data_IF_690270232486
#
_entry.id   IF_690270232486
#
_cell.length_a   1.000
_cell.length_b   1.000
_cell.length_c   1.000
_cell.angle_alpha   90.00
_cell.angle_beta   90.00
_cell.angle_gamma   90.00
#
_symmetry.space_group_name_H-M   'P 1'
#
loop_
_entity.id
_entity.type
_entity.pdbx_description
1 polymer ?
2 non-polymer ?
3 non-polymer ?
4 non-polymer ?
5 non-polymer ?
6 non-polymer ?
7 water ?
#
# COMPACT_ATOMS: atom_id res chain seq x y z
N UNK A 1 5.72 21.86 5.91
CA UNK A 1 5.14 22.25 4.59
C UNK A 1 3.69 22.74 4.75
N UNK A 2 3.54 23.76 5.59
CA UNK A 2 2.24 24.25 6.00
C UNK A 2 1.39 24.80 4.88
N UNK A 3 2.01 25.30 3.80
CA UNK A 3 1.25 25.83 2.68
C UNK A 3 0.58 24.76 1.80
N UNK A 4 0.79 23.48 2.11
CA UNK A 4 0.02 22.40 1.43
C UNK A 4 -1.13 21.87 2.28
N UNK A 5 -1.12 22.16 3.57
CA UNK A 5 -2.11 21.54 4.46
C UNK A 5 -3.53 21.99 4.18
N UNK A 6 -4.46 21.12 4.53
CA UNK A 6 -5.90 21.36 4.45
C UNK A 6 -6.44 21.31 5.87
N UNK A 7 -7.35 22.23 6.17
CA UNK A 7 -7.92 22.41 7.49
C UNK A 7 -9.30 21.78 7.52
N UNK A 8 -9.56 20.85 8.46
CA UNK A 8 -10.91 20.26 8.55
C UNK A 8 -11.92 21.29 9.04
N UNK A 9 -12.94 21.53 8.25
CA UNK A 9 -14.10 22.37 8.59
C UNK A 9 -15.27 21.60 9.12
N UNK A 10 -15.45 20.36 8.66
CA UNK A 10 -16.51 19.54 9.19
C UNK A 10 -16.20 18.10 8.88
N UNK A 11 -16.69 17.24 9.75
CA UNK A 11 -16.62 15.79 9.55
C UNK A 11 -17.90 15.17 9.94
N UNK A 12 -18.17 14.05 9.30
CA UNK A 12 -19.27 13.21 9.68
C UNK A 12 -18.94 11.79 9.31
N UNK A 13 -19.52 10.83 10.02
CA UNK A 13 -19.46 9.48 9.54
C UNK A 13 -20.61 9.32 8.57
N UNK A 14 -20.29 9.20 7.28
CA UNK A 14 -21.29 9.22 6.20
C UNK A 14 -21.90 7.83 6.00
N UNK A 15 -21.15 6.78 6.29
CA UNK A 15 -21.65 5.44 6.04
C UNK A 15 -20.98 4.46 6.96
N UNK A 16 -21.75 3.48 7.40
CA UNK A 16 -21.21 2.31 8.07
C UNK A 16 -21.82 1.08 7.43
N UNK A 17 -20.96 0.23 6.90
CA UNK A 17 -21.40 -1.00 6.30
C UNK A 17 -21.27 -2.09 7.35
N UNK A 18 -21.21 -3.32 6.87
CA UNK A 18 -20.96 -4.43 7.74
C UNK A 18 -19.61 -4.30 8.40
N UNK A 19 -18.64 -3.80 7.63
CA UNK A 19 -17.26 -3.68 8.06
C UNK A 19 -16.68 -2.29 7.85
N UNK A 20 -17.02 -1.61 6.76
CA UNK A 20 -16.32 -0.39 6.43
C UNK A 20 -17.07 0.82 6.94
N UNK A 21 -16.33 1.73 7.56
CA UNK A 21 -16.86 2.99 8.06
C UNK A 21 -16.22 4.12 7.24
N UNK A 22 -17.07 4.98 6.68
CA UNK A 22 -16.57 6.06 5.83
C UNK A 22 -16.81 7.42 6.50
N UNK A 23 -15.74 8.20 6.60
CA UNK A 23 -15.81 9.60 7.03
C UNK A 23 -15.83 10.52 5.82
N UNK A 24 -16.69 11.52 5.87
CA UNK A 24 -16.73 12.54 4.84
C UNK A 24 -16.45 13.89 5.47
N UNK A 25 -15.45 14.60 4.97
CA UNK A 25 -15.01 15.89 5.53
C UNK A 25 -15.13 16.97 4.50
N UNK A 26 -15.42 18.20 4.96
CA UNK A 26 -15.20 19.37 4.19
C UNK A 26 -13.93 19.98 4.73
N UNK A 27 -13.02 20.34 3.83
CA UNK A 27 -11.75 20.93 4.20
C UNK A 27 -11.53 22.25 3.50
N UNK A 28 -10.78 23.13 4.14
CA UNK A 28 -10.29 24.35 3.53
C UNK A 28 -8.90 24.11 3.02
N UNK A 29 -8.78 24.14 1.70
CA UNK A 29 -7.50 23.86 1.06
C UNK A 29 -6.59 25.11 0.97
N UNK A 30 -5.39 24.98 0.37
CA UNK A 30 -4.48 26.15 0.35
C UNK A 30 -5.00 27.34 -0.44
N UNK A 31 -5.99 27.12 -1.28
CA UNK A 31 -6.61 28.24 -2.00
C UNK A 31 -7.70 28.99 -1.18
N UNK A 32 -7.94 28.51 0.03
CA UNK A 32 -8.96 29.05 0.93
C UNK A 32 -10.38 28.58 0.59
N UNK A 33 -10.51 27.74 -0.44
CA UNK A 33 -11.77 27.15 -0.87
C UNK A 33 -12.02 25.79 -0.20
N UNK A 34 -13.25 25.34 -0.28
CA UNK A 34 -13.72 24.17 0.45
C UNK A 34 -13.90 23.00 -0.51
N UNK A 35 -13.34 21.86 -0.07
CA UNK A 35 -13.37 20.65 -0.85
C UNK A 35 -13.82 19.48 0.02
N UNK A 36 -14.46 18.52 -0.61
CA UNK A 36 -14.82 17.28 0.04
C UNK A 36 -13.66 16.30 0.03
N UNK A 37 -13.49 15.63 1.16
CA UNK A 37 -12.55 14.51 1.29
C UNK A 37 -13.24 13.33 1.97
N UNK A 38 -13.02 12.11 1.44
CA UNK A 38 -13.68 10.92 1.95
C UNK A 38 -12.65 9.87 2.17
N UNK A 39 -12.78 9.17 3.29
CA UNK A 39 -11.80 8.16 3.63
C UNK A 39 -12.36 7.17 4.62
N UNK A 40 -11.80 5.97 4.59
CA UNK A 40 -12.17 4.86 5.47
C UNK A 40 -11.48 5.06 6.82
N UNK A 41 -12.23 4.78 7.89
CA UNK A 41 -11.68 4.84 9.23
C UNK A 41 -11.24 3.44 9.59
N UNK A 42 -9.95 3.27 9.81
CA UNK A 42 -9.36 1.96 9.97
C UNK A 42 -8.61 1.93 11.29
N UNK A 43 -8.64 0.77 11.96
CA UNK A 43 -8.02 0.75 13.28
C UNK A 43 -6.48 0.75 13.33
N UNK A 44 -5.84 0.56 12.17
CA UNK A 44 -4.42 0.27 12.16
C UNK A 44 -4.14 -1.23 12.20
N UNK A 45 -2.88 -1.59 11.99
CA UNK A 45 -2.53 -3.02 11.81
C UNK A 45 -1.03 -3.22 12.09
N UNK A 46 -0.69 -4.48 12.26
CA UNK A 46 0.69 -4.91 12.32
C UNK A 46 0.92 -6.06 11.34
N UNK A 47 2.18 -6.19 10.89
CA UNK A 47 2.65 -7.26 10.05
C UNK A 47 4.05 -7.64 10.50
N UNK A 48 4.33 -8.96 10.45
CA UNK A 48 5.54 -9.59 11.01
C UNK A 48 6.31 -10.28 9.91
N UNK A 49 7.63 -10.12 9.95
CA UNK A 49 8.52 -10.89 9.10
C UNK A 49 9.13 -11.98 10.01
N UNK A 50 8.64 -13.24 9.91
CA UNK A 50 9.08 -14.28 10.92
C UNK A 50 10.22 -15.09 10.36
N UNK A 51 11.42 -14.83 10.85
CA UNK A 51 12.65 -15.41 10.33
C UNK A 51 13.03 -16.63 11.16
N UNK A 52 13.05 -17.78 10.50
CA UNK A 52 13.31 -19.08 11.10
C UNK A 52 14.80 -19.32 11.25
N UNK A 53 15.15 -20.24 12.13
CA UNK A 53 16.57 -20.56 12.27
C UNK A 53 17.18 -21.01 10.97
N UNK A 54 16.41 -21.69 10.12
CA UNK A 54 16.96 -22.20 8.85
C UNK A 54 17.13 -21.13 7.74
N UNK A 55 16.76 -19.89 8.05
CA UNK A 55 16.87 -18.80 7.15
C UNK A 55 15.64 -18.54 6.34
N UNK A 56 14.68 -19.44 6.36
CA UNK A 56 13.41 -19.19 5.65
C UNK A 56 12.55 -18.29 6.49
N UNK A 57 11.54 -17.75 5.81
CA UNK A 57 10.54 -16.96 6.51
C UNK A 57 9.21 -17.66 6.46
N UNK A 58 8.41 -17.44 7.48
CA UNK A 58 7.08 -18.01 7.60
C UNK A 58 6.12 -17.02 6.92
N UNK A 59 5.41 -17.54 5.94
CA UNK A 59 4.46 -16.73 5.16
C UNK A 59 3.16 -17.48 5.09
N UNK A 60 2.12 -16.84 4.57
CA UNK A 60 0.85 -17.47 4.39
C UNK A 60 0.31 -17.30 2.98
N UNK A 61 -0.55 -18.24 2.60
CA UNK A 61 -1.42 -17.99 1.44
C UNK A 61 -2.80 -17.71 1.98
N UNK A 62 -3.44 -16.66 1.44
CA UNK A 62 -4.76 -16.27 1.88
C UNK A 62 -5.52 -15.72 0.68
N UNK A 63 -6.80 -16.12 0.57
CA UNK A 63 -7.63 -15.59 -0.49
C UNK A 63 -8.17 -14.23 -0.07
N UNK A 64 -8.20 -13.30 -1.01
CA UNK A 64 -8.68 -11.93 -0.76
C UNK A 64 -9.72 -11.61 -1.78
N UNK A 65 -10.96 -11.65 -1.32
CA UNK A 65 -12.06 -11.48 -2.20
C UNK A 65 -12.11 -10.12 -2.88
N UNK A 66 -11.56 -9.08 -2.24
CA UNK A 66 -11.53 -7.75 -2.87
C UNK A 66 -10.85 -7.77 -4.23
N UNK A 67 -9.83 -8.64 -4.38
CA UNK A 67 -9.05 -8.75 -5.61
C UNK A 67 -9.28 -10.06 -6.36
N UNK A 68 -10.07 -10.95 -5.76
CA UNK A 68 -10.43 -12.26 -6.34
C UNK A 68 -9.20 -13.12 -6.54
N UNK A 69 -8.23 -13.01 -5.65
CA UNK A 69 -6.96 -13.71 -5.81
C UNK A 69 -6.46 -14.25 -4.47
N UNK A 70 -5.64 -15.29 -4.57
CA UNK A 70 -4.89 -15.82 -3.43
C UNK A 70 -3.56 -15.08 -3.42
N UNK A 71 -3.23 -14.53 -2.27
CA UNK A 71 -1.98 -13.81 -2.09
C UNK A 71 -0.98 -14.53 -1.21
N UNK A 72 0.30 -14.36 -1.52
CA UNK A 72 1.36 -14.72 -0.56
C UNK A 72 1.56 -13.53 0.35
N UNK A 73 1.47 -13.71 1.66
CA UNK A 73 1.54 -12.58 2.60
C UNK A 73 2.41 -12.92 3.77
N UNK A 74 2.97 -11.91 4.41
CA UNK A 74 3.47 -12.05 5.75
C UNK A 74 2.25 -12.02 6.69
N UNK A 75 2.33 -12.69 7.83
CA UNK A 75 1.18 -12.63 8.77
C UNK A 75 0.91 -11.22 9.27
N UNK A 76 -0.37 -10.90 9.46
CA UNK A 76 -0.75 -9.61 9.85
C UNK A 76 -2.16 -9.61 10.45
N UNK A 77 -2.51 -8.55 11.14
CA UNK A 77 -3.91 -8.31 11.49
C UNK A 77 -4.14 -6.91 12.01
N UNK A 78 -5.41 -6.60 12.26
CA UNK A 78 -5.81 -5.31 12.73
C UNK A 78 -5.60 -5.12 14.21
N UNK A 79 -5.30 -3.89 14.54
CA UNK A 79 -5.09 -3.46 15.89
C UNK A 79 -6.42 -3.52 16.64
N UNK A 80 -6.44 -4.17 17.79
CA UNK A 80 -7.64 -4.29 18.62
C UNK A 80 -7.65 -3.21 19.71
N UNK A 81 -8.72 -2.41 19.68
CA UNK A 81 -8.96 -1.32 20.63
C UNK A 81 -7.70 -0.69 21.20
N UNK A 82 -6.99 0.00 20.32
CA UNK A 82 -5.79 0.78 20.65
C UNK A 82 -4.69 0.10 21.45
N UNK A 83 -4.61 -1.22 21.34
CA UNK A 83 -3.48 -1.96 21.89
C UNK A 83 -2.20 -1.53 21.18
N UNK A 84 -1.04 -1.68 21.82
CA UNK A 84 0.22 -1.48 21.13
C UNK A 84 0.31 -2.54 20.01
N UNK A 85 0.85 -2.12 18.86
CA UNK A 85 0.88 -3.01 17.73
C UNK A 85 1.82 -4.19 17.91
N UNK A 86 2.76 -4.08 18.85
CA UNK A 86 3.60 -5.24 19.20
C UNK A 86 2.74 -6.38 19.71
N UNK A 87 1.72 -6.05 20.52
CA UNK A 87 0.76 -7.08 20.95
C UNK A 87 -0.04 -7.68 19.76
N UNK A 88 -0.51 -6.82 18.85
CA UNK A 88 -1.18 -7.29 17.69
C UNK A 88 -0.30 -8.27 16.94
N UNK A 89 0.96 -7.90 16.76
CA UNK A 89 1.85 -8.73 15.99
C UNK A 89 2.07 -10.07 16.67
N UNK A 90 2.35 -10.05 17.96
CA UNK A 90 2.55 -11.34 18.69
C UNK A 90 1.33 -12.26 18.54
N UNK A 91 0.14 -11.69 18.69
CA UNK A 91 -1.07 -12.45 18.67
C UNK A 91 -1.33 -13.01 17.29
N UNK A 92 -1.17 -12.17 16.26
CA UNK A 92 -1.41 -12.62 14.94
C UNK A 92 -0.39 -13.65 14.50
N UNK A 93 0.84 -13.52 14.92
CA UNK A 93 1.84 -14.50 14.51
C UNK A 93 1.42 -15.85 15.07
N UNK A 94 0.96 -15.82 16.32
CA UNK A 94 0.58 -17.09 16.99
C UNK A 94 -0.69 -17.67 16.37
N UNK A 95 -1.68 -16.82 16.16
CA UNK A 95 -2.94 -17.29 15.64
C UNK A 95 -2.87 -17.74 14.20
N UNK A 96 -2.22 -16.95 13.33
CA UNK A 96 -2.16 -17.31 11.93
C UNK A 96 -1.20 -18.42 11.59
N UNK A 97 -0.13 -18.57 12.37
CA UNK A 97 0.93 -19.51 12.00
C UNK A 97 1.38 -20.43 13.11
N UNK A 98 0.98 -20.18 14.36
CA UNK A 98 1.46 -20.96 15.50
C UNK A 98 2.80 -20.62 16.13
N UNK A 99 3.45 -19.57 15.69
CA UNK A 99 4.78 -19.27 16.18
C UNK A 99 4.76 -18.22 17.26
N UNK A 100 5.73 -18.32 18.16
CA UNK A 100 6.11 -17.21 19.03
C UNK A 100 7.56 -16.87 18.72
N UNK A 101 7.93 -15.64 19.01
CA UNK A 101 9.28 -15.15 18.78
C UNK A 101 9.81 -14.50 20.05
N UNK A 102 11.08 -14.74 20.38
CA UNK A 102 11.70 -14.05 21.53
C UNK A 102 12.28 -12.67 21.23
N UNK A 103 12.56 -12.39 19.94
CA UNK A 103 13.20 -11.18 19.57
C UNK A 103 12.30 -10.47 18.58
N UNK A 104 11.77 -9.33 18.98
CA UNK A 104 10.92 -8.48 18.13
C UNK A 104 11.58 -7.14 17.91
N UNK A 105 11.55 -6.65 16.66
CA UNK A 105 12.15 -5.37 16.34
C UNK A 105 11.18 -4.64 15.46
N UNK A 106 10.81 -3.44 15.88
CA UNK A 106 9.99 -2.57 15.02
C UNK A 106 10.86 -2.09 13.87
N UNK A 107 10.37 -2.22 12.63
CA UNK A 107 11.08 -1.70 11.47
C UNK A 107 10.61 -0.35 10.97
N UNK A 108 9.31 -0.23 10.68
CA UNK A 108 8.82 0.99 10.09
C UNK A 108 7.30 0.94 10.07
N UNK A 109 6.68 2.11 9.86
CA UNK A 109 5.26 2.20 9.67
C UNK A 109 4.95 2.62 8.23
N UNK A 110 4.00 1.94 7.62
CA UNK A 110 3.59 2.24 6.25
C UNK A 110 2.15 2.70 6.26
N UNK A 111 1.78 3.50 5.26
CA UNK A 111 0.42 3.93 5.01
C UNK A 111 0.02 3.42 3.62
N UNK A 112 -0.84 2.41 3.57
CA UNK A 112 -1.14 1.78 2.27
C UNK A 112 -2.16 2.42 1.43
N UNK A 113 -2.90 3.39 1.95
CA UNK A 113 -4.05 3.94 1.25
C UNK A 113 -4.16 5.46 1.47
N UNK A 114 -3.09 6.21 1.21
CA UNK A 114 -3.05 7.62 1.61
C UNK A 114 -4.17 8.46 0.98
N UNK A 115 -4.71 8.03 -0.14
CA UNK A 115 -5.82 8.79 -0.73
C UNK A 115 -7.16 8.52 -0.10
N UNK A 116 -7.36 7.41 0.60
CA UNK A 116 -8.70 7.11 1.10
C UNK A 116 -8.85 6.21 2.30
N UNK A 117 -7.82 6.10 3.11
CA UNK A 117 -7.99 5.41 4.38
C UNK A 117 -6.94 5.95 5.34
N UNK A 118 -7.24 6.02 6.63
CA UNK A 118 -6.23 6.38 7.59
C UNK A 118 -5.42 5.18 8.13
N UNK A 119 -5.53 4.03 7.48
CA UNK A 119 -4.80 2.83 7.88
C UNK A 119 -3.30 3.11 7.93
N UNK A 120 -2.66 2.62 9.00
CA UNK A 120 -1.22 2.48 9.04
C UNK A 120 -0.97 1.06 9.46
N UNK A 121 0.18 0.54 9.03
CA UNK A 121 0.60 -0.84 9.34
C UNK A 121 2.01 -0.71 9.92
N UNK A 122 2.21 -1.21 11.14
CA UNK A 122 3.51 -1.26 11.74
C UNK A 122 4.12 -2.60 11.37
N UNK A 123 5.34 -2.56 10.85
CA UNK A 123 6.02 -3.74 10.34
C UNK A 123 7.13 -4.10 11.36
N UNK A 124 7.19 -5.38 11.69
CA UNK A 124 8.12 -5.90 12.66
C UNK A 124 8.91 -7.06 12.08
N UNK A 125 10.10 -7.26 12.61
CA UNK A 125 10.94 -8.43 12.31
C UNK A 125 10.90 -9.30 13.56
N UNK A 126 10.52 -10.55 13.41
CA UNK A 126 10.44 -11.53 14.51
C UNK A 126 11.49 -12.59 14.28
N UNK A 127 12.32 -12.77 15.30
CA UNK A 127 13.42 -13.71 15.29
C UNK A 127 13.40 -14.53 16.57
N UNK A 128 14.14 -15.63 16.51
CA UNK A 128 14.21 -16.65 17.57
C UNK A 128 12.82 -17.24 17.77
N UNK A 129 12.39 -17.98 16.77
CA UNK A 129 11.03 -18.50 16.69
C UNK A 129 10.95 -19.87 17.31
N UNK A 130 9.79 -20.15 17.89
CA UNK A 130 9.44 -21.49 18.30
C UNK A 130 7.97 -21.71 17.97
N UNK A 131 7.65 -22.93 17.56
CA UNK A 131 6.32 -23.32 17.10
C UNK A 131 5.42 -23.94 18.18
N UNK A 132 4.12 -23.64 18.07
CA UNK A 132 3.03 -24.22 18.86
C UNK A 132 1.97 -24.75 17.87
N UNK A 133 0.83 -24.06 17.70
CA UNK A 133 -0.10 -24.39 16.60
C UNK A 133 -1.08 -23.26 16.24
N UNK A 134 -1.56 -23.33 15.00
CA UNK A 134 -2.41 -22.30 14.41
C UNK A 134 -3.78 -22.26 15.10
N UNK A 135 -4.36 -21.06 15.23
CA UNK A 135 -5.73 -20.92 15.72
C UNK A 135 -6.48 -19.87 14.89
N UNK A 136 -7.21 -20.31 13.88
CA UNK A 136 -7.84 -19.41 12.92
C UNK A 136 -9.20 -18.87 13.38
N UNK A 137 -9.51 -17.64 12.99
CA UNK A 137 -10.80 -17.01 13.31
C UNK A 137 -11.89 -17.59 12.40
N UNK A 138 -13.15 -17.40 12.79
CA UNK A 138 -14.28 -17.70 11.90
C UNK A 138 -14.16 -16.86 10.64
N UNK A 139 -14.26 -17.51 9.47
CA UNK A 139 -14.16 -16.80 8.21
C UNK A 139 -12.72 -16.55 7.76
N UNK A 140 -11.74 -17.09 8.49
CA UNK A 140 -10.31 -16.93 8.19
C UNK A 140 -9.74 -18.28 7.75
N UNK A 141 -9.17 -18.31 6.55
CA UNK A 141 -8.71 -19.54 5.93
C UNK A 141 -7.30 -19.26 5.44
N UNK A 142 -6.30 -20.00 5.92
CA UNK A 142 -4.91 -19.61 5.73
C UNK A 142 -4.09 -20.87 5.58
N UNK A 143 -3.17 -20.86 4.63
CA UNK A 143 -2.19 -21.93 4.53
C UNK A 143 -0.85 -21.36 4.90
N UNK A 144 -0.10 -22.04 5.75
CA UNK A 144 1.20 -21.55 6.21
C UNK A 144 2.25 -22.19 5.34
N UNK A 145 3.22 -21.38 4.92
CA UNK A 145 4.33 -21.84 4.07
C UNK A 145 5.65 -21.29 4.58
N UNK A 146 6.73 -22.00 4.27
CA UNK A 146 8.06 -21.47 4.47
C UNK A 146 8.62 -21.08 3.12
N UNK A 147 9.24 -19.90 3.07
CA UNK A 147 9.76 -19.35 1.82
C UNK A 147 11.21 -18.92 2.00
N UNK A 148 12.06 -19.31 1.06
CA UNK A 148 13.44 -18.89 1.10
C UNK A 148 13.50 -17.43 0.64
N UNK A 149 14.22 -16.54 1.39
CA UNK A 149 14.27 -15.13 1.01
C UNK A 149 14.70 -14.88 -0.41
N UNK A 150 15.69 -15.62 -0.89
CA UNK A 150 16.07 -15.51 -2.32
C UNK A 150 14.92 -15.79 -3.30
N UNK A 151 14.10 -16.80 -3.01
CA UNK A 151 12.94 -17.13 -3.81
C UNK A 151 11.91 -16.02 -3.71
N UNK A 152 11.76 -15.47 -2.52
CA UNK A 152 10.77 -14.39 -2.32
C UNK A 152 11.14 -13.20 -3.17
N UNK A 153 12.42 -12.82 -3.20
CA UNK A 153 12.82 -11.64 -3.96
C UNK A 153 12.58 -11.88 -5.44
N UNK A 154 12.78 -13.12 -5.91
CA UNK A 154 12.52 -13.43 -7.32
C UNK A 154 11.03 -13.34 -7.63
N UNK A 155 10.22 -13.80 -6.67
CA UNK A 155 8.78 -13.66 -6.80
C UNK A 155 8.38 -12.20 -6.86
N UNK A 156 9.01 -11.35 -6.05
CA UNK A 156 8.70 -9.92 -6.11
C UNK A 156 8.94 -9.39 -7.53
N UNK A 157 10.14 -9.61 -8.06
CA UNK A 157 10.53 -9.16 -9.37
C UNK A 157 9.53 -9.64 -10.43
N UNK A 158 9.03 -10.87 -10.27
CA UNK A 158 8.07 -11.48 -11.26
C UNK A 158 6.64 -11.00 -11.13
N UNK A 159 6.38 -10.15 -10.13
CA UNK A 159 5.05 -9.59 -9.92
C UNK A 159 4.14 -10.45 -9.09
N UNK A 160 4.71 -11.48 -8.45
CA UNK A 160 3.96 -12.50 -7.77
C UNK A 160 3.79 -12.24 -6.28
N UNK A 161 4.20 -11.05 -5.82
CA UNK A 161 4.04 -10.64 -4.45
C UNK A 161 3.44 -9.25 -4.46
N UNK A 162 2.29 -9.12 -5.11
CA UNK A 162 1.72 -7.78 -5.26
C UNK A 162 1.13 -7.09 -4.02
N UNK A 163 0.89 -7.83 -2.94
CA UNK A 163 0.46 -7.27 -1.69
C UNK A 163 1.49 -6.30 -1.15
N UNK A 164 1.16 -5.03 -1.08
CA UNK A 164 2.14 -4.00 -0.73
C UNK A 164 2.85 -4.24 0.58
N UNK A 165 2.16 -4.69 1.62
CA UNK A 165 2.81 -4.80 2.94
C UNK A 165 3.85 -5.91 2.88
N UNK A 166 3.53 -6.96 2.13
CA UNK A 166 4.40 -8.14 2.10
C UNK A 166 5.58 -7.81 1.19
N UNK A 167 5.33 -7.12 0.07
CA UNK A 167 6.44 -6.74 -0.80
C UNK A 167 7.42 -5.80 -0.11
N UNK A 168 6.89 -4.83 0.64
CA UNK A 168 7.72 -3.97 1.43
C UNK A 168 8.50 -4.81 2.46
N UNK A 169 7.83 -5.78 3.08
CA UNK A 169 8.55 -6.66 4.01
C UNK A 169 9.72 -7.36 3.39
N UNK A 170 9.50 -7.85 2.17
CA UNK A 170 10.54 -8.54 1.44
C UNK A 170 11.75 -7.64 1.21
N UNK A 171 11.52 -6.40 0.79
CA UNK A 171 12.60 -5.47 0.56
C UNK A 171 13.35 -5.11 1.84
N UNK A 172 12.63 -4.91 2.94
CA UNK A 172 13.28 -4.64 4.22
C UNK A 172 14.07 -5.88 4.68
N UNK A 173 13.50 -7.05 4.52
CA UNK A 173 14.24 -8.29 4.81
C UNK A 173 15.52 -8.38 4.01
N UNK A 174 15.43 -8.05 2.72
CA UNK A 174 16.60 -8.11 1.83
C UNK A 174 17.70 -7.20 2.36
N UNK A 175 17.34 -5.98 2.75
CA UNK A 175 18.28 -5.02 3.31
C UNK A 175 18.88 -5.53 4.60
N UNK A 176 18.06 -6.22 5.40
CA UNK A 176 18.52 -6.78 6.65
C UNK A 176 19.49 -7.92 6.42
N UNK A 177 19.13 -8.82 5.51
CA UNK A 177 19.94 -10.06 5.28
C UNK A 177 21.28 -9.73 4.66
N UNK A 178 21.32 -8.65 3.89
CA UNK A 178 22.58 -8.17 3.26
C UNK A 178 23.44 -7.34 4.19
N UNK A 179 22.92 -6.99 5.36
CA UNK A 179 23.64 -6.27 6.39
C UNK A 179 23.62 -4.77 6.12
N UNK A 180 22.74 -4.33 5.20
CA UNK A 180 22.70 -2.91 4.85
C UNK A 180 21.97 -2.16 5.92
N UNK A 181 20.78 -2.67 6.28
CA UNK A 181 19.95 -2.06 7.32
C UNK A 181 19.79 -3.08 8.43
N UNK A 182 20.53 -2.91 9.52
CA UNK A 182 20.47 -3.89 10.62
C UNK A 182 20.95 -3.31 11.95
N UNK B 3 -9.53 -24.35 -3.03
CA UNK B 3 -9.01 -24.67 -1.66
C UNK B 3 -9.12 -23.49 -0.71
N UNK B 4 -8.72 -22.30 -1.14
CA UNK B 4 -8.95 -21.07 -0.37
C UNK B 4 -9.99 -20.16 -1.00
N UNK B 5 -10.27 -20.37 -2.29
CA UNK B 5 -11.13 -19.45 -3.03
C UNK B 5 -12.54 -19.42 -2.44
N UNK B 6 -13.13 -18.24 -2.44
CA UNK B 6 -14.51 -18.02 -2.01
C UNK B 6 -15.35 -17.78 -3.24
N UNK B 7 -16.58 -18.27 -3.21
CA UNK B 7 -17.48 -18.20 -4.36
C UNK B 7 -18.47 -17.07 -4.12
N UNK B 8 -18.61 -16.17 -5.08
CA UNK B 8 -19.57 -15.08 -4.93
C UNK B 8 -20.98 -15.63 -5.13
N UNK B 9 -21.87 -15.33 -4.18
CA UNK B 9 -23.28 -15.70 -4.28
C UNK B 9 -24.16 -14.53 -4.69
N UNK B 10 -23.78 -13.31 -4.26
CA UNK B 10 -24.53 -12.12 -4.62
C UNK B 10 -23.63 -10.92 -4.50
N UNK B 11 -24.02 -9.84 -5.17
CA UNK B 11 -23.24 -8.59 -5.23
C UNK B 11 -24.19 -7.43 -5.16
N UNK B 12 -23.76 -6.35 -4.53
CA UNK B 12 -24.60 -5.17 -4.43
C UNK B 12 -23.66 -3.99 -4.26
N UNK B 13 -23.94 -2.85 -4.88
CA UNK B 13 -23.21 -1.63 -4.55
C UNK B 13 -23.97 -0.96 -3.43
N UNK B 14 -23.41 -0.92 -2.24
CA UNK B 14 -24.17 -0.50 -1.06
C UNK B 14 -23.99 0.99 -0.74
N UNK B 15 -22.90 1.57 -1.21
CA UNK B 15 -22.58 2.95 -0.92
C UNK B 15 -21.91 3.59 -2.09
N UNK B 16 -22.34 4.80 -2.42
CA UNK B 16 -21.62 5.63 -3.32
C UNK B 16 -21.60 7.03 -2.78
N UNK B 17 -20.42 7.54 -2.43
CA UNK B 17 -20.32 8.89 -1.96
C UNK B 17 -19.82 9.83 -3.04
N UNK B 18 -19.13 10.87 -2.60
CA UNK B 18 -18.50 11.79 -3.54
C UNK B 18 -17.45 11.09 -4.38
N UNK B 19 -16.68 10.22 -3.73
CA UNK B 19 -15.58 9.50 -4.36
C UNK B 19 -15.60 8.00 -4.19
N UNK B 20 -16.01 7.54 -3.03
CA UNK B 20 -15.88 6.12 -2.70
C UNK B 20 -17.14 5.33 -2.99
N UNK B 21 -16.95 4.18 -3.61
CA UNK B 21 -18.02 3.25 -3.89
C UNK B 21 -17.70 1.93 -3.19
N UNK B 22 -18.68 1.39 -2.48
CA UNK B 22 -18.50 0.12 -1.73
C UNK B 22 -19.36 -0.99 -2.34
N UNK B 23 -18.70 -2.09 -2.66
CA UNK B 23 -19.37 -3.32 -3.07
C UNK B 23 -19.52 -4.21 -1.82
N UNK B 24 -20.69 -4.80 -1.67
CA UNK B 24 -20.90 -5.81 -0.65
C UNK B 24 -21.35 -7.09 -1.32
N UNK B 25 -20.59 -8.13 -1.03
CA UNK B 25 -20.88 -9.43 -1.59
C UNK B 25 -21.19 -10.44 -0.48
N UNK B 26 -22.08 -11.38 -0.80
CA UNK B 26 -22.18 -12.61 -0.06
C UNK B 26 -21.34 -13.63 -0.75
N UNK B 27 -20.53 -14.38 0.01
CA UNK B 27 -19.66 -15.40 -0.55
C UNK B 27 -19.80 -16.68 0.22
N UNK B 28 -19.54 -17.79 -0.47
CA UNK B 28 -19.42 -19.09 0.19
C UNK B 28 -17.96 -19.41 0.34
N UNK B 29 -17.53 -19.63 1.56
CA UNK B 29 -16.11 -19.84 1.87
C UNK B 29 -15.76 -21.32 1.86
N UNK B 30 -14.48 -21.67 2.07
CA UNK B 30 -14.06 -23.08 2.08
C UNK B 30 -14.71 -23.96 3.13
N UNK B 31 -15.25 -23.37 4.21
CA UNK B 31 -15.98 -24.12 5.23
C UNK B 31 -17.44 -24.37 4.83
N UNK B 32 -17.80 -23.96 3.59
CA UNK B 32 -19.13 -24.11 3.06
C UNK B 32 -20.14 -23.12 3.54
N UNK B 33 -19.70 -22.19 4.38
CA UNK B 33 -20.57 -21.23 5.00
C UNK B 33 -20.52 -19.89 4.30
N UNK B 34 -21.54 -19.08 4.58
CA UNK B 34 -21.73 -17.80 3.88
C UNK B 34 -21.20 -16.66 4.74
N UNK B 35 -20.52 -15.71 4.06
CA UNK B 35 -19.93 -14.57 4.76
C UNK B 35 -20.11 -13.33 3.89
N UNK B 36 -20.06 -12.20 4.55
CA UNK B 36 -20.08 -10.92 3.87
C UNK B 36 -18.65 -10.44 3.57
N UNK B 37 -18.45 -9.88 2.38
CA UNK B 37 -17.21 -9.26 1.99
C UNK B 37 -17.54 -7.86 1.51
N UNK B 38 -16.80 -6.86 2.01
CA UNK B 38 -17.06 -5.47 1.66
C UNK B 38 -15.78 -4.85 1.19
N UNK B 39 -15.82 -4.17 0.04
CA UNK B 39 -14.61 -3.57 -0.47
C UNK B 39 -14.90 -2.37 -1.39
N UNK B 40 -13.93 -1.51 -1.49
CA UNK B 40 -13.98 -0.36 -2.39
C UNK B 40 -13.79 -0.82 -3.84
N UNK B 41 -14.64 -0.27 -4.71
CA UNK B 41 -14.50 -0.41 -6.17
C UNK B 41 -13.71 0.80 -6.63
N UNK B 42 -12.47 0.51 -6.98
CA UNK B 42 -11.49 1.54 -7.37
C UNK B 42 -11.16 1.38 -8.82
N UNK B 43 -10.93 2.48 -9.55
CA UNK B 43 -10.71 2.40 -11.01
C UNK B 43 -9.35 1.83 -11.44
N UNK B 44 -8.44 1.73 -10.50
CA UNK B 44 -7.06 1.40 -10.75
C UNK B 44 -6.29 2.69 -10.94
N UNK B 45 -4.97 2.56 -11.02
CA UNK B 45 -4.11 3.72 -10.99
C UNK B 45 -2.74 3.40 -11.55
N UNK B 46 -2.00 4.46 -11.86
CA UNK B 46 -0.61 4.40 -12.29
C UNK B 46 0.24 5.28 -11.39
N UNK B 47 1.50 4.88 -11.25
CA UNK B 47 2.50 5.68 -10.54
C UNK B 47 3.75 5.65 -11.40
N UNK B 48 4.52 6.72 -11.37
CA UNK B 48 5.59 6.94 -12.32
C UNK B 48 6.84 7.36 -11.59
N UNK B 49 7.94 6.70 -11.90
CA UNK B 49 9.26 7.05 -11.39
C UNK B 49 10.02 7.78 -12.50
N UNK B 50 10.13 9.11 -12.40
CA UNK B 50 10.70 9.85 -13.56
C UNK B 50 12.17 10.14 -13.29
N UNK B 51 13.04 9.49 -14.05
CA UNK B 51 14.48 9.57 -13.87
C UNK B 51 15.08 10.58 -14.83
N UNK B 52 15.72 11.59 -14.24
CA UNK B 52 16.31 12.73 -14.94
C UNK B 52 17.70 12.36 -15.41
N UNK B 53 18.21 13.13 -16.39
CA UNK B 53 19.57 12.87 -16.90
C UNK B 53 20.65 13.07 -15.87
N UNK B 54 20.40 13.88 -14.84
CA UNK B 54 21.38 14.06 -13.72
C UNK B 54 21.36 12.95 -12.66
N UNK B 55 20.51 11.94 -12.85
CA UNK B 55 20.41 10.81 -11.91
C UNK B 55 19.41 11.01 -10.78
N UNK B 56 18.81 12.18 -10.71
CA UNK B 56 17.81 12.42 -9.67
C UNK B 56 16.47 11.93 -10.23
N UNK B 57 15.51 11.80 -9.34
CA UNK B 57 14.13 11.54 -9.70
C UNK B 57 13.23 12.67 -9.32
N UNK B 58 12.23 12.86 -10.17
CA UNK B 58 11.19 13.83 -9.93
C UNK B 58 10.19 13.22 -8.97
N UNK B 59 9.95 13.90 -7.86
CA UNK B 59 8.97 13.49 -6.86
C UNK B 59 8.09 14.66 -6.54
N UNK B 60 7.09 14.43 -5.70
CA UNK B 60 6.20 15.51 -5.30
C UNK B 60 6.01 15.51 -3.78
N UNK B 61 5.63 16.67 -3.24
CA UNK B 61 5.07 16.73 -1.90
C UNK B 61 3.59 17.04 -2.09
N UNK B 62 2.76 16.34 -1.36
CA UNK B 62 1.31 16.45 -1.45
C UNK B 62 0.71 16.17 -0.07
N UNK B 63 -0.22 17.00 0.37
CA UNK B 63 -0.94 16.73 1.60
C UNK B 63 -1.98 15.65 1.33
N UNK B 64 -2.21 14.79 2.32
CA UNK B 64 -3.22 13.72 2.21
C UNK B 64 -4.10 13.73 3.43
N UNK B 65 -5.29 14.29 3.26
CA UNK B 65 -6.19 14.42 4.35
C UNK B 65 -6.53 13.14 5.07
N UNK B 66 -6.56 12.01 4.36
CA UNK B 66 -6.95 10.77 5.01
C UNK B 66 -5.99 10.45 6.16
N UNK B 67 -4.73 10.84 6.03
CA UNK B 67 -3.73 10.54 7.06
C UNK B 67 -3.28 11.82 7.81
N UNK B 68 -3.65 12.99 7.32
CA UNK B 68 -3.35 14.29 7.97
C UNK B 68 -1.87 14.63 7.96
N UNK B 69 -1.18 14.28 6.87
CA UNK B 69 0.25 14.50 6.71
C UNK B 69 0.53 14.91 5.26
N UNK B 70 1.64 15.59 5.11
CA UNK B 70 2.26 15.81 3.82
C UNK B 70 3.14 14.60 3.54
N UNK B 71 3.02 14.06 2.34
CA UNK B 71 3.79 12.95 1.87
C UNK B 71 4.74 13.31 0.75
N UNK B 72 5.88 12.62 0.78
CA UNK B 72 6.77 12.54 -0.36
C UNK B 72 6.30 11.35 -1.24
N UNK B 73 5.90 11.64 -2.49
CA UNK B 73 5.37 10.64 -3.39
C UNK B 73 6.02 10.68 -4.75
N UNK B 74 5.96 9.58 -5.45
CA UNK B 74 6.09 9.62 -6.90
C UNK B 74 4.72 10.00 -7.45
N UNK B 75 4.71 10.72 -8.59
CA UNK B 75 3.42 11.18 -9.15
C UNK B 75 2.59 10.01 -9.59
N UNK B 76 1.25 10.19 -9.61
CA UNK B 76 0.35 9.09 -9.82
C UNK B 76 -1.02 9.63 -10.09
N UNK B 77 -1.90 8.78 -10.57
CA UNK B 77 -3.32 9.10 -10.62
C UNK B 77 -4.14 7.92 -11.04
N UNK B 78 -5.47 8.15 -11.01
CA UNK B 78 -6.44 7.12 -11.25
C UNK B 78 -6.78 6.96 -12.72
N UNK B 79 -7.03 5.72 -13.09
CA UNK B 79 -7.44 5.39 -14.46
C UNK B 79 -8.78 6.03 -14.78
N UNK B 80 -8.84 6.66 -15.95
CA UNK B 80 -10.06 7.31 -16.44
C UNK B 80 -10.70 6.46 -17.54
N UNK B 81 -12.02 6.27 -17.46
CA UNK B 81 -12.76 5.46 -18.44
C UNK B 81 -12.05 4.16 -18.85
N UNK B 82 -11.53 3.40 -17.88
CA UNK B 82 -10.74 2.19 -18.18
C UNK B 82 -9.72 2.30 -19.35
N UNK B 83 -9.08 3.45 -19.48
CA UNK B 83 -7.95 3.60 -20.39
C UNK B 83 -6.77 2.70 -19.98
N UNK B 84 -5.91 2.46 -20.94
CA UNK B 84 -4.62 1.77 -20.75
C UNK B 84 -3.86 2.57 -19.62
N UNK B 85 -3.37 1.94 -18.54
CA UNK B 85 -2.72 2.69 -17.42
C UNK B 85 -1.52 3.47 -17.90
N UNK B 86 -0.86 3.10 -19.02
CA UNK B 86 0.24 3.94 -19.51
C UNK B 86 -0.30 5.30 -19.92
N UNK B 87 -1.52 5.36 -20.45
CA UNK B 87 -2.10 6.65 -20.78
C UNK B 87 -2.36 7.48 -19.51
N UNK B 88 -2.86 6.83 -18.49
CA UNK B 88 -3.00 7.47 -17.18
C UNK B 88 -1.64 8.07 -16.71
N UNK B 89 -0.61 7.24 -16.80
CA UNK B 89 0.72 7.67 -16.37
C UNK B 89 1.24 8.87 -17.11
N UNK B 90 1.09 8.85 -18.44
CA UNK B 90 1.59 9.98 -19.23
C UNK B 90 0.83 11.26 -18.88
N UNK B 91 -0.48 11.17 -18.79
CA UNK B 91 -1.26 12.33 -18.45
C UNK B 91 -0.90 12.87 -17.05
N UNK B 92 -0.85 11.98 -16.04
CA UNK B 92 -0.61 12.43 -14.68
C UNK B 92 0.83 12.91 -14.50
N UNK B 93 1.79 12.38 -15.24
CA UNK B 93 3.13 12.91 -15.15
C UNK B 93 3.15 14.36 -15.62
N UNK B 94 2.46 14.66 -16.70
CA UNK B 94 2.33 16.06 -17.17
C UNK B 94 1.54 16.92 -16.20
N UNK B 95 0.36 16.48 -15.80
CA UNK B 95 -0.49 17.30 -14.96
C UNK B 95 0.15 17.54 -13.61
N UNK B 96 0.70 16.49 -12.99
CA UNK B 96 1.17 16.68 -11.59
C UNK B 96 2.56 17.29 -11.48
N UNK B 97 3.43 17.03 -12.47
CA UNK B 97 4.80 17.48 -12.41
C UNK B 97 5.27 18.40 -13.52
N UNK B 98 4.54 18.46 -14.63
CA UNK B 98 4.98 19.22 -15.78
C UNK B 98 5.94 18.50 -16.71
N UNK B 99 6.19 17.22 -16.53
CA UNK B 99 7.11 16.50 -17.38
C UNK B 99 6.41 15.58 -18.43
N UNK B 100 7.14 15.37 -19.53
CA UNK B 100 6.84 14.34 -20.53
C UNK B 100 8.05 13.48 -20.61
N UNK B 101 7.87 12.24 -21.05
CA UNK B 101 8.95 11.30 -21.20
C UNK B 101 8.79 10.51 -22.48
N UNK B 102 9.91 10.27 -23.15
CA UNK B 102 9.88 9.54 -24.43
C UNK B 102 10.18 8.05 -24.25
N UNK B 103 10.51 7.64 -23.03
CA UNK B 103 10.87 6.25 -22.78
C UNK B 103 10.13 5.77 -21.53
N UNK B 104 9.20 4.83 -21.70
CA UNK B 104 8.39 4.30 -20.60
C UNK B 104 8.53 2.82 -20.50
N UNK B 105 8.65 2.32 -19.28
CA UNK B 105 8.73 0.91 -19.02
C UNK B 105 7.84 0.52 -17.85
N UNK B 106 6.97 -0.46 -18.08
CA UNK B 106 6.18 -1.07 -17.03
C UNK B 106 7.08 -1.88 -16.12
N UNK B 107 6.95 -1.64 -14.82
CA UNK B 107 7.71 -2.40 -13.85
C UNK B 107 6.93 -3.54 -13.20
N UNK B 108 5.85 -3.20 -12.49
CA UNK B 108 5.11 -4.17 -11.74
C UNK B 108 3.74 -3.57 -11.34
N UNK B 109 2.84 -4.48 -10.97
CA UNK B 109 1.52 -4.11 -10.47
C UNK B 109 1.47 -4.45 -9.00
N UNK B 110 0.98 -3.49 -8.20
CA UNK B 110 0.83 -3.72 -6.77
C UNK B 110 -0.64 -3.59 -6.36
N UNK B 111 -1.00 -4.20 -5.24
CA UNK B 111 -2.34 -4.13 -4.69
C UNK B 111 -2.22 -3.60 -3.28
N UNK B 112 -2.59 -2.33 -3.09
CA UNK B 112 -2.30 -1.70 -1.80
C UNK B 112 -3.27 -1.97 -0.67
N UNK B 113 -4.42 -2.55 -0.97
CA UNK B 113 -5.45 -2.70 0.01
C UNK B 113 -6.20 -4.02 -0.15
N UNK B 114 -5.49 -5.14 -0.09
CA UNK B 114 -6.13 -6.40 -0.40
C UNK B 114 -7.29 -6.79 0.50
N UNK B 115 -7.32 -6.24 1.71
CA UNK B 115 -8.37 -6.53 2.66
C UNK B 115 -9.69 -5.83 2.35
N UNK B 116 -9.65 -4.73 1.61
CA UNK B 116 -10.85 -3.91 1.44
C UNK B 116 -10.92 -2.97 0.24
N UNK B 117 -10.14 -3.23 -0.81
CA UNK B 117 -10.27 -2.47 -2.06
C UNK B 117 -9.74 -3.30 -3.19
N UNK B 118 -10.35 -3.16 -4.33
CA UNK B 118 -9.85 -3.84 -5.54
C UNK B 118 -8.78 -3.02 -6.30
N UNK B 119 -8.29 -1.96 -5.68
CA UNK B 119 -7.29 -1.12 -6.26
C UNK B 119 -6.05 -1.88 -6.68
N UNK B 120 -5.62 -1.64 -7.89
CA UNK B 120 -4.27 -1.99 -8.31
C UNK B 120 -3.57 -0.71 -8.77
N UNK B 121 -2.25 -0.70 -8.64
CA UNK B 121 -1.43 0.40 -9.15
C UNK B 121 -0.37 -0.18 -10.00
N UNK B 122 -0.33 0.27 -11.25
CA UNK B 122 0.75 -0.09 -12.15
C UNK B 122 1.90 0.91 -12.04
N UNK B 123 3.10 0.39 -11.76
CA UNK B 123 4.26 1.24 -11.60
C UNK B 123 5.11 1.23 -12.89
N UNK B 124 5.53 2.43 -13.29
CA UNK B 124 6.30 2.67 -14.51
C UNK B 124 7.55 3.47 -14.20
N UNK B 125 8.60 3.17 -15.00
CA UNK B 125 9.80 3.99 -15.06
C UNK B 125 9.72 4.87 -16.30
N UNK B 126 9.95 6.16 -16.15
CA UNK B 126 9.91 7.15 -17.21
C UNK B 126 11.29 7.77 -17.34
N UNK B 127 11.80 7.72 -18.57
CA UNK B 127 13.09 8.36 -18.88
C UNK B 127 13.04 9.18 -20.13
N UNK B 128 14.09 9.95 -20.34
CA UNK B 128 14.16 10.89 -21.47
C UNK B 128 13.10 11.98 -21.39
N UNK B 129 13.30 12.84 -20.42
CA UNK B 129 12.29 13.79 -19.98
C UNK B 129 12.40 15.17 -20.59
N UNK B 130 11.25 15.82 -20.65
CA UNK B 130 11.11 17.21 -21.05
C UNK B 130 10.25 17.95 -20.03
N UNK B 131 10.73 19.11 -19.58
CA UNK B 131 10.04 19.86 -18.55
C UNK B 131 9.13 20.91 -19.12
N UNK B 132 7.83 20.65 -19.10
CA UNK B 132 6.80 21.61 -19.48
C UNK B 132 6.28 22.26 -18.20
N UNK B 133 4.97 22.36 -17.99
CA UNK B 133 4.45 22.91 -16.75
C UNK B 133 3.35 22.05 -16.19
N UNK B 134 3.16 22.12 -14.89
CA UNK B 134 2.05 21.41 -14.25
C UNK B 134 0.73 21.92 -14.78
N UNK B 135 -0.28 21.08 -14.69
CA UNK B 135 -1.62 21.45 -15.05
C UNK B 135 -2.50 20.70 -14.06
N UNK B 136 -2.60 21.23 -12.85
CA UNK B 136 -3.26 20.55 -11.76
C UNK B 136 -4.78 20.54 -11.89
N UNK B 137 -5.39 19.48 -11.36
CA UNK B 137 -6.82 19.29 -11.42
C UNK B 137 -7.47 19.86 -10.18
N UNK B 138 -8.80 19.84 -10.16
CA UNK B 138 -9.60 20.39 -9.06
C UNK B 138 -9.17 19.79 -7.73
N UNK B 139 -8.85 20.67 -6.78
CA UNK B 139 -8.50 20.27 -5.46
C UNK B 139 -7.11 19.69 -5.34
N UNK B 140 -6.31 19.77 -6.41
CA UNK B 140 -4.91 19.27 -6.39
C UNK B 140 -3.93 20.38 -6.06
N UNK B 141 -3.09 20.14 -5.06
CA UNK B 141 -2.04 21.04 -4.64
C UNK B 141 -0.82 20.18 -4.48
N UNK B 142 0.14 20.40 -5.36
CA UNK B 142 1.31 19.56 -5.49
C UNK B 142 2.55 20.40 -5.74
N UNK B 143 3.59 20.13 -4.98
CA UNK B 143 4.88 20.72 -5.22
C UNK B 143 5.85 19.71 -5.75
N UNK B 144 6.60 20.07 -6.79
CA UNK B 144 7.54 19.18 -7.42
C UNK B 144 8.91 19.36 -6.78
N UNK B 145 9.59 18.24 -6.51
CA UNK B 145 10.93 18.28 -5.94
C UNK B 145 11.81 17.26 -6.64
N UNK B 146 13.11 17.54 -6.78
CA UNK B 146 14.04 16.56 -7.30
C UNK B 146 14.69 15.91 -6.13
N UNK B 147 14.89 14.62 -6.21
CA UNK B 147 15.41 13.82 -5.10
C UNK B 147 16.49 12.88 -5.55
N UNK B 148 17.60 12.85 -4.81
CA UNK B 148 18.65 11.94 -5.14
C UNK B 148 18.27 10.53 -4.67
N UNK B 149 18.45 9.51 -5.51
CA UNK B 149 17.99 8.19 -5.05
C UNK B 149 18.66 7.75 -3.75
N UNK B 150 19.92 8.06 -3.54
CA UNK B 150 20.53 7.68 -2.27
C UNK B 150 19.86 8.32 -1.08
N UNK B 151 19.49 9.60 -1.21
CA UNK B 151 18.75 10.33 -0.19
C UNK B 151 17.37 9.68 0.02
N UNK B 152 16.75 9.27 -1.08
CA UNK B 152 15.42 8.60 -1.01
C UNK B 152 15.50 7.34 -0.19
N UNK B 153 16.55 6.54 -0.41
CA UNK B 153 16.66 5.31 0.34
C UNK B 153 16.92 5.53 1.82
N UNK B 154 17.70 6.54 2.14
CA UNK B 154 17.86 6.91 3.57
C UNK B 154 16.56 7.40 4.17
N UNK B 155 15.78 8.18 3.42
CA UNK B 155 14.48 8.56 3.91
C UNK B 155 13.55 7.35 4.15
N UNK B 156 13.61 6.35 3.29
CA UNK B 156 12.79 5.13 3.46
C UNK B 156 13.13 4.49 4.80
N UNK B 157 14.43 4.31 5.03
CA UNK B 157 14.92 3.70 6.27
C UNK B 157 14.44 4.45 7.47
N UNK B 158 14.39 5.75 7.35
CA UNK B 158 14.03 6.65 8.45
C UNK B 158 12.54 6.73 8.68
N UNK B 159 11.71 6.05 7.89
CA UNK B 159 10.27 6.11 8.04
C UNK B 159 9.62 7.32 7.42
N UNK B 160 10.37 8.05 6.59
CA UNK B 160 9.90 9.31 5.99
C UNK B 160 9.33 9.15 4.58
N UNK B 161 9.26 7.89 4.14
CA UNK B 161 8.57 7.54 2.85
C UNK B 161 7.51 6.47 3.10
N UNK B 162 6.53 6.79 3.95
CA UNK B 162 5.54 5.75 4.39
C UNK B 162 4.48 5.41 3.36
N UNK B 163 4.37 6.22 2.30
CA UNK B 163 3.42 5.90 1.24
C UNK B 163 3.86 4.64 0.53
N UNK B 164 3.05 3.58 0.62
CA UNK B 164 3.48 2.30 0.08
C UNK B 164 3.91 2.35 -1.38
N UNK B 165 3.21 3.07 -2.24
CA UNK B 165 3.51 2.97 -3.65
C UNK B 165 4.87 3.59 -3.93
N UNK B 166 5.15 4.66 -3.20
CA UNK B 166 6.37 5.43 -3.37
C UNK B 166 7.53 4.64 -2.80
N UNK B 167 7.33 4.10 -1.62
CA UNK B 167 8.37 3.26 -0.99
C UNK B 167 8.73 2.08 -1.90
N UNK B 168 7.74 1.39 -2.44
CA UNK B 168 7.99 0.30 -3.36
C UNK B 168 8.74 0.81 -4.60
N UNK B 169 8.31 1.94 -5.14
CA UNK B 169 9.03 2.53 -6.24
C UNK B 169 10.50 2.78 -5.90
N UNK B 170 10.77 3.33 -4.72
CA UNK B 170 12.16 3.52 -4.29
C UNK B 170 12.95 2.23 -4.31
N UNK B 171 12.35 1.16 -3.80
CA UNK B 171 13.03 -0.13 -3.74
C UNK B 171 13.33 -0.68 -5.11
N UNK B 172 12.37 -0.57 -6.03
CA UNK B 172 12.57 -1.01 -7.41
C UNK B 172 13.68 -0.19 -8.08
N UNK B 173 13.61 1.12 -7.90
CA UNK B 173 14.62 2.04 -8.46
C UNK B 173 15.98 1.64 -7.91
N UNK B 174 16.04 1.32 -6.62
CA UNK B 174 17.33 0.92 -6.01
C UNK B 174 17.89 -0.34 -6.70
N UNK B 175 17.03 -1.33 -6.91
CA UNK B 175 17.41 -2.54 -7.63
C UNK B 175 17.90 -2.26 -9.05
N UNK B 176 17.26 -1.30 -9.74
CA UNK B 176 17.64 -0.93 -11.12
C UNK B 176 18.98 -0.20 -11.09
N UNK B 177 19.14 0.75 -10.18
CA UNK B 177 20.35 1.57 -10.16
C UNK B 177 21.56 0.74 -9.72
N UNK B 178 21.31 -0.26 -8.91
CA UNK B 178 22.39 -1.17 -8.46
C UNK B 178 22.76 -2.23 -9.47
N UNK B 179 22.10 -2.26 -10.64
CA UNK B 179 22.38 -3.24 -11.68
C UNK B 179 21.79 -4.62 -11.44
N UNK B 180 20.98 -4.76 -10.40
CA UNK B 180 20.44 -6.06 -10.03
C UNK B 180 19.24 -6.46 -10.89
N UNK B 181 18.29 -5.55 -11.03
CA UNK B 181 17.11 -5.80 -11.85
C UNK B 181 17.03 -4.83 -13.01
N UNK B 182 17.03 -5.35 -14.24
CA UNK B 182 17.03 -4.50 -15.44
C UNK B 182 16.25 -5.09 -16.61
X LIG C 1 -6.42 -9.07 7.89
X LIG C 1 -4.98 -9.00 7.43
X LIG C 1 -6.74 -10.39 8.38
X LIG C 1 -6.65 -8.08 8.97
X LIG C 1 -7.40 -8.67 6.82
X LIG D 1 -15.71 19.11 -4.00
X LIG D 1 -15.49 18.82 -5.43
X LIG D 1 -14.49 18.93 -3.24
X LIG D 1 -16.77 18.17 -3.51
X LIG D 1 -16.21 20.51 -3.89
X LIG E 1 -10.91 -10.99 3.62
X LIG E 1 -9.79 -10.16 3.13
X LIG E 1 -10.41 -12.38 3.86
X LIG E 1 -11.45 -10.39 4.88
X LIG E 1 -11.98 -11.01 2.58
X LIG F 1 17.34 -16.83 14.76
X LIG F 1 16.61 -18.03 15.02
X LIG F 1 16.81 -16.26 13.44
X LIG F 1 15.55 -15.62 13.77
X LIG F 1 17.88 -15.35 12.84
X LIG F 1 19.08 -16.14 12.59
X LIG G 1 -12.43 -1.99 8.20
X LIG G 1 -11.75 -1.09 9.07
X LIG G 1 -11.67 -3.30 8.12
X LIG G 1 -12.37 -4.29 8.89
X LIG G 1 -11.51 -3.80 6.67
X LIG G 1 -12.42 -4.87 6.41
X LIG H 1 -1.63 -12.83 -6.84
X LIG H 1 -1.07 -13.54 -5.74
X LIG H 1 -1.48 -11.37 -6.44
X LIG H 1 -1.66 -10.45 -7.50
X LIG H 1 -0.09 -11.20 -5.87
X LIG H 1 0.89 -10.95 -6.85
X LIG I 1 -6.32 -5.18 7.32
X LIG I 1 -7.30 -4.51 6.45
X LIG I 1 -4.90 -4.56 7.22
X LIG I 1 -4.81 -4.20 5.87
X LIG I 1 -3.69 -5.45 7.56
X LIG I 1 -3.55 -6.62 6.71
X LIG J 1 15.00 1.64 12.74
X LIG J 1 13.60 1.47 13.02
X LIG J 1 15.60 0.29 12.36
X LIG J 1 14.88 -0.26 11.24
X LIG J 1 15.66 -1.21 10.47
X LIG J 1 16.27 -2.31 11.31
X LIG J 1 16.49 -3.51 10.55
X LIG K 1 -20.83 18.23 0.49
X LIG K 1 -21.75 18.58 1.55
X LIG K 1 -20.79 16.75 0.15
X LIG K 1 -20.02 16.60 -1.05
X LIG K 1 -20.71 16.82 -2.29
X LIG K 1 -21.65 15.68 -2.61
X LIG K 1 -21.04 14.40 -2.42
X LIG L 1 -0.84 -17.92 -4.97
X LIG L 1 0.09 -16.88 -4.58
X LIG L 1 1.16 -17.48 -3.82
X LIG L 1 2.54 -17.68 -4.47
X LIG L 1 3.48 -18.01 -3.41
X LIG L 1 4.15 -19.29 -3.48
X LIG L 1 5.04 -19.49 -2.25
X LIG L 1 4.69 -20.71 -1.55
X LIG M 1 -0.36 34.87 0.51
X LIG M 1 0.20 36.19 0.55
X LIG M 1 -0.30 34.23 -0.88
X LIG M 1 -0.78 32.86 -0.86
X LIG M 1 -2.19 32.84 -0.62
X LIG M 1 -2.80 31.45 -0.72
X LIG M 1 -6.80 31.80 1.82
X LIG M 1 -6.28 32.15 0.52
X LIG M 1 -4.76 32.12 0.55
X LIG M 1 -4.24 31.61 -0.69
X LIG N 1 -6.55 13.64 -1.73
X LIG N 1 -5.70 14.70 -2.26
X LIG N 1 -5.85 12.44 -1.19
X LIG N 1 -7.33 14.23 -0.61
X LIG N 1 -7.47 13.25 -2.88
X LIG O 1 -20.95 -11.90 8.08
X LIG O 1 -19.63 -12.12 7.42
X LIG O 1 -20.75 -11.95 9.57
X LIG O 1 -21.90 -12.95 7.64
X LIG O 1 -21.68 -10.67 7.75
X LIG P 1 -4.30 10.48 -6.65
X LIG P 1 -2.99 9.87 -6.32
X LIG P 1 -5.14 9.58 -7.59
X LIG P 1 -5.16 10.56 -5.43
X LIG P 1 -4.22 11.80 -7.26
X LIG Q 1 4.33 11.53 5.95
X LIG Q 1 5.37 12.19 5.26
X LIG Q 1 4.90 10.27 6.55
X LIG Q 1 3.90 9.37 6.94
X LIG Q 1 5.76 9.63 5.48
X LIG Q 1 6.75 8.84 6.07
X LIG R 1 -5.38 6.86 -5.52
X LIG R 1 -6.45 6.28 -4.72
X LIG R 1 -4.30 5.83 -5.87
X LIG R 1 -3.99 5.24 -4.61
X LIG R 1 -3.04 6.37 -6.56
X LIG R 1 -2.22 7.35 -5.86
X LIG S 1 13.75 23.93 -15.45
X LIG S 1 14.45 25.14 -15.10
X LIG S 1 13.77 23.74 -16.97
X LIG S 1 12.48 24.11 -17.54
X LIG S 1 14.21 22.29 -17.27
X LIG S 1 14.35 22.03 -18.68
X LIG T 1 -6.32 -21.84 -4.36
X LIG T 1 -6.43 -22.13 -2.95
X LIG T 1 -7.70 -21.73 -5.02
X LIG T 1 -8.77 -21.83 -4.07
X LIG T 1 -7.87 -20.40 -5.75
X LIG T 1 -6.71 -20.10 -6.52
X LIG U 1 -10.37 6.90 -4.03
X LIG U 1 -10.44 8.24 -3.42
X LIG U 1 -11.57 6.79 -4.98
X LIG U 1 -11.47 7.87 -5.94
X LIG U 1 -11.59 5.44 -5.68
X LIG U 1 -12.63 5.43 -6.64
X LIG V 1 7.05 14.84 3.53
X LIG V 1 8.44 14.52 3.67
X LIG V 1 9.18 15.08 2.60
X LIG V 1 10.65 14.62 2.50
X LIG V 1 11.19 15.14 1.27
X LIG V 1 12.45 15.80 1.41
X LIG V 1 13.10 16.02 0.06
X LIG V 1 12.32 16.95 -0.72
X LIG W 1 15.56 -0.84 -17.96
X LIG W 1 14.96 -1.64 -18.99
X LIG W 1 15.42 -1.58 -16.65
X LIG W 1 14.38 -1.02 -15.85
X LIG W 1 14.30 -1.60 -14.54
X LIG W 1 13.10 -2.53 -14.43
X LIG W 1 11.12 -5.38 -16.02
X LIG W 1 11.14 -4.78 -14.73
X LIG W 1 12.54 -4.85 -14.10
X LIG W 1 13.46 -3.89 -14.67
#
# INVERSE_FOLDING_TARGET
>A
MKHLEEKTLSTRQIFKGRYLKIEQDQVQAPDGRTYTREYILHPGAAMMIPLLPNGNVVMIHQYRHAVKKVFLEFPAGKRDHNEETLLTAKRELLEETGYEAKDWKFLTTIHPVIGYSNEHIDLYLARDLTHLEQRLDQGEFIEVVEVKPADLMQLVLEGKVSDVKTQIGAFWLDKFLRGEWN
>B
MKHLEEKTLSTRQIFKGRYLKIEQDQVQAPDGRTYTREYILHPGAAMMIPLLPNGNVVMIHQYRHAVKKVFLEFPAGKRDHNEETLLTAKRELLEETGYEAKDWKFLTTIHPVIGYSNEHIDLYLARDLTHLEQRLDQGEFIEVVEVKPADLMQLVLEGKVSDVKTQIGAFWLDKFLRGEWN
>C hetero
1 SO4 S O1 O2 O3 O4
>D hetero
1 SO4 S O1 O2 O3 O4
>E hetero
1 SO4 S O1 O2 O3 O4
>F hetero
1 GOL C1 O1 C2 O2 C3 O3
>G hetero
1 GOL C1 O1 C2 O2 C3 O3
>H hetero
1 GOL C1 O1 C2 O2 C3 O3
>I hetero
1 GOL C1 O1 C2 O2 C3 O3
>J hetero
1 PEG C1 O1 C2 O2 C3 C4 O4
>K hetero
1 PEG C1 O1 C2 O2 C3 C4 O4
>L hetero
1 PG0 C5 O2 C4 C3 O1 C2 C1 OTT
>M hetero
1 PGE C1 O1 C2 O2 C3 C4 O4 C6 C5 O3
>N hetero
1 SO4 S O1 O2 O3 O4
>O hetero
1 SO4 S O1 O2 O3 O4
>P hetero
1 SO4 S O1 O2 O3 O4
>Q hetero
1 GOL C1 O1 C2 O2 C3 O3
>R hetero
1 GOL C1 O1 C2 O2 C3 O3
>S hetero
1 GOL C1 O1 C2 O2 C3 O3
>T hetero
1 GOL C1 O1 C2 O2 C3 O3
>U hetero
1 GOL C1 O1 C2 O2 C3 O3
>V hetero
1 PG0 C5 O2 C4 C3 O1 C2 C1 OTT
>W hetero
1 PGE C1 O1 C2 O2 C3 C4 O4 C6 C5 O3
#
